data_IF_649007492425
#
_entry.id   IF_649007492425
#
_cell.length_a   1.000
_cell.length_b   1.000
_cell.length_c   1.000
_cell.angle_alpha   90.00
_cell.angle_beta   90.00
_cell.angle_gamma   90.00
#
_symmetry.space_group_name_H-M   'P 1'
#
loop_
_entity.id
_entity.type
_entity.pdbx_description
1 polymer ?
#
# COMPACT_ATOMS: atom_id res chain seq x y z
N UNK A 1 -11.50 -7.40 -7.40
CA UNK A 1 -10.47 -6.64 -6.26
C UNK A 1 -9.95 -7.76 -5.30
N UNK A 2 -10.43 -8.72 -5.01
CA UNK A 2 -9.88 -9.67 -3.96
C UNK A 2 -8.51 -9.92 -4.48
N UNK A 3 -7.85 -10.34 -5.69
CA UNK A 3 -6.89 -10.43 -6.26
C UNK A 3 -6.21 -9.45 -6.08
N UNK A 4 -6.32 -8.08 -6.12
CA UNK A 4 -5.59 -6.80 -6.19
C UNK A 4 -5.58 -6.60 -4.68
N UNK A 5 -6.15 -7.07 -4.10
CA UNK A 5 -5.52 -6.67 -2.43
C UNK A 5 -5.11 -7.88 -2.31
N UNK A 6 -4.71 -8.89 -2.42
CA UNK A 6 -4.09 -9.96 -2.49
C UNK A 6 -2.18 -10.03 -3.07
N UNK A 7 -2.28 -8.80 -4.05
CA UNK A 7 -1.45 -8.67 -4.69
C UNK A 7 -1.01 -7.54 -3.86
N UNK A 8 -1.39 -6.50 -3.49
CA UNK A 8 -0.84 -4.90 -2.51
C UNK A 8 -0.23 -5.86 -1.21
N UNK A 9 -0.69 -7.10 -0.59
CA UNK A 9 0.00 -7.36 0.75
C UNK A 9 1.13 -7.84 0.09
N UNK A 10 1.13 -8.96 -1.06
CA UNK A 10 2.13 -9.97 -0.79
C UNK A 10 2.95 -8.76 -1.49
N UNK A 11 3.15 -7.25 -2.29
CA UNK A 11 3.89 -6.68 -2.85
C UNK A 11 4.34 -6.02 -1.69
N UNK A 12 3.55 -5.62 -0.32
CA UNK A 12 3.98 -4.95 1.14
C UNK A 12 5.20 -6.31 1.51
N UNK A 13 4.48 -7.03 1.67
CA UNK A 13 5.79 -8.16 2.28
C UNK A 13 6.94 -8.02 1.77
N UNK A 14 6.93 -8.13 0.26
CA UNK A 14 8.34 -8.08 -0.76
C UNK A 14 9.12 -6.94 0.02
N UNK A 15 8.47 -5.94 0.22
CA UNK A 15 8.93 -4.58 0.42
C UNK A 15 9.68 -4.81 2.25
N UNK A 16 8.83 -5.60 3.15
CA UNK A 16 9.15 -5.66 4.62
C UNK A 16 10.38 -6.46 4.81
N UNK A 17 10.26 -7.73 3.39
CA UNK A 17 11.77 -8.72 3.54
C UNK A 17 12.86 -8.40 2.87
N UNK A 18 13.05 -7.48 1.76
CA UNK A 18 13.73 -6.45 0.93
C UNK A 18 14.34 -5.84 2.73
N UNK A 19 13.45 -4.90 3.35
CA UNK A 19 14.17 -4.24 4.31
C UNK A 19 14.87 -4.92 5.31
N UNK A 20 14.54 -5.68 5.49
CA UNK A 20 14.60 -6.72 6.76
C UNK A 20 16.02 -7.61 6.37
N UNK A 21 16.22 -8.02 5.30
CA UNK A 21 17.40 -8.22 4.28
C UNK A 21 18.79 -7.58 4.62
N UNK A 22 17.97 -5.82 3.97
CA UNK A 22 19.04 -4.75 4.69
C UNK A 22 19.72 -4.83 5.62
N UNK A 23 18.97 -4.48 6.73
CA UNK A 23 19.24 -4.62 7.77
C UNK A 23 20.03 -5.79 8.85
N UNK A 24 19.96 -7.27 8.10
CA UNK A 24 20.73 -7.82 8.44
C UNK A 24 22.09 -7.69 7.80
N UNK A 25 22.12 -7.44 6.91
CA UNK A 25 23.45 -6.87 6.00
C UNK A 25 24.26 -5.91 6.67
N UNK A 26 23.56 -4.93 7.08
CA UNK A 26 24.12 -3.78 7.63
C UNK A 26 24.08 -4.37 9.63
N UNK A 27 23.39 -4.98 10.00
CA UNK A 27 24.32 -5.42 11.38
C UNK A 27 25.42 -6.48 10.85
N UNK A 28 25.68 -7.29 10.42
CA UNK A 28 26.02 -8.46 10.32
C UNK A 28 27.77 -7.84 9.89
N UNK A 29 27.96 -6.33 9.25
CA UNK A 29 28.95 -6.20 8.98
C UNK A 29 29.58 -5.11 9.89
N UNK A 30 28.82 -4.82 10.54
CA UNK A 30 28.84 -3.44 11.53
C UNK A 30 28.91 -2.34 11.13
N UNK A 31 28.28 -1.74 9.94
CA UNK A 31 28.40 -0.95 9.12
C UNK A 31 27.44 0.25 9.27
N UNK A 32 27.17 0.23 10.71
CA UNK A 32 25.87 1.10 11.19
C UNK A 32 26.08 2.55 10.89
N UNK A 33 27.32 2.60 11.53
CA UNK A 33 27.92 4.29 11.69
C UNK A 33 28.34 4.93 10.12
N UNK A 34 28.18 4.05 9.16
CA UNK A 34 28.08 4.67 7.61
C UNK A 34 26.87 4.91 7.20
N UNK A 35 25.95 4.30 7.66
CA UNK A 35 24.60 4.84 7.15
C UNK A 35 24.04 6.07 7.10
N UNK A 36 23.94 6.89 6.34
CA UNK A 36 23.12 8.19 7.31
C UNK A 36 22.22 8.34 7.63
N UNK A 37 21.94 8.85 8.98
CA UNK A 37 20.52 8.64 9.50
C UNK A 37 18.88 9.08 8.89
N UNK A 38 19.57 9.47 7.85
CA UNK A 38 17.73 9.83 6.86
C UNK A 38 17.50 8.76 6.19
N UNK A 39 18.36 7.89 6.01
CA UNK A 39 18.40 6.61 5.51
C UNK A 39 17.48 5.55 6.09
N UNK A 40 18.13 5.20 7.85
CA UNK A 40 17.62 4.61 8.65
C UNK A 40 15.75 5.14 9.35
N UNK A 41 15.73 6.52 8.85
CA UNK A 41 14.03 7.15 9.17
C UNK A 41 13.49 6.70 7.89
N UNK A 42 13.99 6.55 6.41
CA UNK A 42 12.97 6.34 5.78
C UNK A 42 12.61 4.82 5.53
N UNK A 43 13.82 4.04 5.78
CA UNK A 43 13.55 2.72 6.06
C UNK A 43 12.75 2.08 7.26
N UNK A 44 12.71 2.72 8.29
CA UNK A 44 11.43 2.22 9.43
C UNK A 44 10.15 3.40 9.38
N UNK A 45 10.17 4.57 8.47
CA UNK A 45 8.62 5.00 7.88
C UNK A 45 7.87 3.73 6.82
N UNK A 46 8.85 3.77 6.10
CA UNK A 46 8.48 2.27 5.42
C UNK A 46 8.07 1.13 6.02
N UNK A 47 8.81 0.68 6.87
CA UNK A 47 8.19 -0.32 7.73
C UNK A 47 6.97 -0.33 8.18
N UNK A 48 7.20 1.18 9.04
CA UNK A 48 5.66 1.61 9.82
C UNK A 48 4.47 1.51 8.76
N UNK A 49 4.42 1.89 8.07
CA UNK A 49 3.73 2.21 6.89
C UNK A 49 3.37 0.38 5.97
N UNK A 50 4.00 0.11 5.35
CA UNK A 50 3.95 -1.24 4.90
C UNK A 50 2.89 -1.97 5.99
N UNK A 51 3.86 -2.55 7.48
CA UNK A 51 2.62 -3.15 8.31
C UNK A 51 1.02 -2.38 8.47
N UNK A 52 1.12 -1.61 8.30
CA UNK A 52 -0.30 -0.44 8.07
C UNK A 52 -1.08 -0.61 6.92
N UNK A 53 -0.35 -0.56 6.20
CA UNK A 53 -0.79 -0.70 4.76
C UNK A 53 -1.28 -2.43 4.73
N UNK A 54 -0.75 -3.15 5.19
CA UNK A 54 -1.14 -4.68 5.04
C UNK A 54 -2.36 -5.30 5.89
N UNK A 55 -2.22 -4.62 7.17
CA UNK A 55 -3.39 -4.26 7.86
C UNK A 55 -4.58 -4.07 7.45
N UNK A 56 -4.28 -2.68 6.79
CA UNK A 56 -5.62 -2.02 5.98
C UNK A 56 -6.77 -3.51 4.45
N UNK A 57 -5.63 -3.98 3.91
CA UNK A 57 -5.78 -4.85 3.27
C UNK A 57 -6.57 -5.90 3.24
N UNK A 58 -5.97 -6.20 4.89
CA UNK A 58 -6.97 -7.63 5.68
C UNK A 58 -8.05 -7.02 6.17
N UNK A 59 -8.23 -6.05 6.76
CA UNK A 59 -9.25 -5.84 7.51
C UNK A 59 -10.61 -5.29 6.82
N UNK A 60 -9.93 -4.77 5.27
CA UNK A 60 -11.16 -4.58 4.11
C UNK A 60 -11.47 -5.49 3.64
N UNK A 61 -10.88 -6.45 3.27
CA UNK A 61 -11.37 -7.93 2.80
C UNK A 61 -13.09 -8.25 3.00
N UNK A 62 -13.66 -7.93 4.41
CA UNK A 62 -14.79 -7.80 4.52
C UNK A 62 -15.92 -7.39 4.03
N UNK A 63 -15.17 -5.86 3.44
CA UNK A 63 -16.41 -5.15 1.99
C UNK A 63 -16.22 -6.08 1.25
N UNK A 64 -15.49 -7.15 0.60
CA UNK A 64 -15.72 -7.75 -0.51
C UNK A 64 -16.29 -9.44 -0.51
N UNK A 65 -16.84 -9.61 0.89
CA UNK A 65 -17.46 -10.37 0.97
C UNK A 65 -18.96 -10.93 0.60
N UNK A 66 -19.35 -11.45 0.30
CA UNK A 66 -20.83 -11.88 -0.41
C UNK A 66 -21.87 -11.39 0.64
N UNK A 67 -22.82 -11.24 0.37
CA UNK A 67 -23.87 -10.51 1.12
C UNK A 67 -24.38 -10.69 2.40
N UNK A 68 -24.71 -11.84 2.43
CA UNK A 68 -24.81 -12.78 3.23
C UNK A 68 -23.50 -12.27 4.69
N UNK A 69 -22.51 -12.26 4.56
CA UNK A 69 -21.48 -12.22 5.23
C UNK A 69 -20.97 -10.88 5.60
N UNK A 70 -21.20 -9.57 5.21
CA UNK A 70 -21.34 -8.40 5.30
C UNK A 70 -21.41 -7.74 6.68
N UNK A 71 -20.81 -7.73 7.45
CA UNK A 71 -20.76 -6.82 8.64
C UNK A 71 -20.30 -5.43 8.59
N UNK A 72 -21.18 -4.42 7.80
CA UNK A 72 -21.08 -3.03 7.42
C UNK A 72 -21.63 -2.39 8.95
N UNK A 73 -21.86 -2.71 9.62
CA UNK A 73 -22.04 -2.16 11.13
C UNK A 73 -20.41 -1.87 11.86
N UNK A 74 -19.43 -2.75 11.38
CA UNK A 74 -17.96 -2.17 11.17
C UNK A 74 -17.36 -1.10 10.42
N UNK A 75 -17.07 -0.22 11.18
CA UNK A 75 -16.19 0.70 10.22
C UNK A 75 -15.03 0.20 10.10
N UNK A 76 -14.51 0.83 9.08
CA UNK A 76 -12.82 0.45 9.09
C UNK A 76 -12.10 2.28 9.52
N UNK A 77 -11.52 1.67 10.20
CA UNK A 77 -10.72 2.94 10.88
C UNK A 77 -10.05 3.69 9.70
N UNK A 78 -10.36 5.24 10.17
CA UNK A 78 -9.67 5.94 9.79
C UNK A 78 -8.12 6.04 9.47
N UNK A 79 -7.63 5.89 10.64
CA UNK A 79 -6.07 5.26 10.30
C UNK A 79 -5.47 4.51 9.33
N UNK A 80 -6.19 3.53 8.86
CA UNK A 80 -6.14 2.45 7.71
C UNK A 80 -6.28 3.01 6.45
N UNK A 81 -7.21 4.08 5.96
CA UNK A 81 -7.18 5.02 4.53
C UNK A 81 -5.94 5.06 4.79
N UNK A 82 -5.54 6.72 5.89
CA UNK A 82 -4.67 7.55 5.88
C UNK A 82 -3.30 6.89 5.95
N UNK A 83 -2.97 5.67 6.74
CA UNK A 83 -2.01 4.88 6.76
C UNK A 83 -1.54 4.24 5.01
N UNK A 84 -2.64 3.54 4.21
CA UNK A 84 -2.49 3.30 3.05
C UNK A 84 -1.89 4.31 1.79
N UNK A 85 -2.85 5.52 2.31
CA UNK A 85 -2.78 6.49 1.36
C UNK A 85 -1.07 7.12 1.18
N UNK A 86 -0.90 7.34 2.66
CA UNK A 86 0.63 7.96 3.15
C UNK A 86 1.41 6.71 2.43
N UNK A 87 1.32 5.37 2.85
CA UNK A 87 2.21 3.91 2.40
C UNK A 87 2.64 4.60 0.78
N UNK A 88 1.15 4.70 -0.12
CA UNK A 88 1.36 4.60 -1.10
C UNK A 88 1.97 6.07 -1.91
N UNK A 89 1.83 7.04 -1.30
CA UNK A 89 2.05 8.56 -1.81
C UNK A 89 3.64 8.44 -1.22
N UNK A 90 4.41 8.18 -0.18
CA UNK A 90 5.64 7.82 0.28
C UNK A 90 6.21 6.75 -1.36
N UNK A 91 5.58 5.98 -0.98
CA UNK A 91 6.49 5.12 -2.36
C UNK A 91 6.66 5.65 -3.39
N UNK A 92 5.80 5.84 -4.13
CA UNK A 92 5.74 7.25 -4.95
C UNK A 92 6.81 8.12 -5.08
N UNK A 93 6.72 9.24 -3.99
CA UNK A 93 7.89 9.94 -3.14
C UNK A 93 9.58 9.08 -3.77
N UNK A 94 9.52 8.12 -3.05
CA UNK A 94 10.35 7.75 -3.18
C UNK A 94 11.02 6.71 -4.25
N UNK A 95 10.26 6.59 -5.60
CA UNK A 95 10.37 5.94 -6.88
C UNK A 95 10.84 7.28 -7.88
N UNK A 96 10.01 8.35 -7.61
CA UNK A 96 9.94 9.51 -7.94
C UNK A 96 11.73 9.95 -8.08
N UNK A 97 12.26 9.96 -6.73
CA UNK A 97 13.56 10.14 -6.44
C UNK A 97 14.91 8.78 -6.75
N UNK A 98 14.05 8.02 -6.86
CA UNK A 98 14.69 7.12 -7.77
C UNK A 98 14.95 7.09 -9.15
N UNK A 99 14.15 7.59 -9.77
CA UNK A 99 13.83 7.33 -11.32
C UNK A 99 14.38 8.82 -11.87
N UNK A 100 14.74 10.07 -10.83
CA UNK A 100 15.49 10.99 -10.95
C UNK A 100 16.77 11.14 -10.87
N UNK A 101 17.41 10.17 -10.33
CA UNK A 101 18.81 9.56 -9.91
C UNK A 101 19.34 8.72 -11.23
N UNK A 102 18.16 7.61 -11.76
CA UNK A 102 18.71 6.85 -12.02
C UNK A 102 18.42 8.11 -13.81
N UNK A 103 17.50 8.68 -14.02
CA UNK A 103 17.51 9.91 -15.48
C UNK A 103 18.99 10.63 -15.60
N UNK A 104 19.79 10.94 -14.38
CA UNK A 104 20.73 11.41 -14.16
C UNK A 104 22.50 9.96 -14.66
N UNK A 105 21.85 8.89 -14.39
CA UNK A 105 23.19 7.96 -14.82
C UNK A 105 22.97 7.36 -16.19
N UNK A 106 21.47 7.62 -16.92
CA UNK A 106 21.34 7.23 -18.08
C UNK A 106 21.85 7.77 -19.43
N UNK A 107 23.29 8.93 -19.10
CA UNK A 107 23.75 9.31 -19.85
C UNK A 107 25.10 8.52 -20.04
N UNK A 108 25.28 7.67 -18.74
CA UNK A 108 27.10 7.16 -18.77
C UNK A 108 26.73 5.72 -18.81
N UNK A 109 26.11 5.24 -18.16
CA UNK A 109 25.72 3.65 -18.08
C UNK A 109 24.81 2.70 -18.74
N UNK A 110 24.68 1.59 -19.67
CA UNK A 110 23.79 1.28 -19.85
C UNK A 110 23.39 0.12 -18.92
N UNK A 111 23.55 0.21 -17.78
CA UNK A 111 23.23 -1.12 -16.85
C UNK A 111 22.03 -0.24 -15.86
N UNK A 112 21.93 1.26 -16.11
CA UNK A 112 20.74 1.47 -15.60
C UNK A 112 19.28 0.82 -16.16
N UNK A 113 19.34 0.57 -17.11
CA UNK A 113 17.78 -0.37 -17.90
C UNK A 113 16.73 -0.92 -16.65
N UNK A 114 17.72 -1.79 -16.02
CA UNK A 114 16.93 -2.64 -15.53
C UNK A 114 16.15 -1.74 -13.70
N UNK A 115 17.18 -1.06 -13.40
CA UNK A 115 16.18 -0.07 -12.65
C UNK A 115 15.42 0.61 -12.52
N UNK A 116 15.80 1.68 -14.25
CA UNK A 116 14.32 2.18 -14.42
C UNK A 116 12.98 0.85 -14.36
N UNK A 117 13.36 -0.01 -15.10
CA UNK A 117 12.15 -0.77 -15.17
C UNK A 117 11.40 -1.02 -13.82
N UNK A 118 12.18 -1.59 -12.86
CA UNK A 118 11.66 -1.85 -11.26
C UNK A 118 11.39 -1.03 -10.89
N UNK A 119 11.84 0.77 -10.79
CA UNK A 119 10.95 1.67 -10.48
C UNK A 119 9.61 1.78 -10.92
N UNK A 120 9.37 1.41 -12.33
CA UNK A 120 8.34 1.80 -12.74
C UNK A 120 7.03 0.69 -12.12
N UNK A 121 7.39 -0.50 -12.47
CA UNK A 121 6.78 -1.74 -11.22
C UNK A 121 6.25 -1.44 -9.86
N UNK A 122 7.15 -0.10 -9.45
CA UNK A 122 7.06 -0.15 -7.64
C UNK A 122 5.93 1.05 -8.13
N UNK A 123 5.89 2.48 -9.12
CA UNK A 123 4.72 3.34 -9.18
C UNK A 123 3.83 2.84 -9.71
N UNK A 124 3.66 1.79 -10.80
CA UNK A 124 2.72 0.61 -11.11
C UNK A 124 1.80 0.52 -9.67
N UNK A 125 2.56 -0.15 -9.05
CA UNK A 125 1.79 -0.70 -7.54
C UNK A 125 1.71 0.35 -6.64
N UNK A 126 2.25 1.37 -7.09
CA UNK A 126 1.93 2.53 -5.35
C UNK A 126 0.78 3.18 -6.12
N UNK A 127 0.14 3.48 -7.48
CA UNK A 127 -1.06 3.73 -8.39
C UNK A 127 -2.29 2.84 -7.44
N UNK A 128 -2.00 1.35 -8.22
CA UNK A 128 -2.87 0.49 -7.76
C UNK A 128 -3.62 0.43 -6.07
N UNK A 129 -2.39 1.13 -5.33
CA UNK A 129 -2.42 1.08 -4.01
C UNK A 129 -3.84 2.46 -3.90
N UNK A 130 -3.52 3.52 -4.55
CA UNK A 130 -4.38 4.66 -4.08
C UNK A 130 -5.70 4.72 -4.97
N UNK A 131 -5.42 3.81 -6.24
CA UNK A 131 -6.92 3.52 -6.43
C UNK A 131 -8.02 2.28 -6.20
N UNK A 132 -7.49 1.28 -5.90
CA UNK A 132 -7.74 0.53 -4.77
C UNK A 132 -8.43 1.13 -3.34
N UNK A 133 -7.95 1.60 -2.57
CA UNK A 133 -8.48 2.68 -1.46
C UNK A 133 -9.78 3.82 -2.12
N UNK A 134 -9.82 4.49 -3.70
CA UNK A 134 -10.34 5.26 -4.17
C UNK A 134 -11.93 4.79 -4.47
N UNK A 135 -12.04 2.79 -5.24
CA UNK A 135 -12.78 2.07 -5.22
C UNK A 135 -13.35 1.78 -4.02
N UNK A 136 -12.37 1.20 -2.95
CA UNK A 136 -12.97 0.76 -1.85
C UNK A 136 -14.05 1.43 -0.93
N UNK A 137 -13.46 2.96 -1.18
CA UNK A 137 -14.41 4.10 -0.38
C UNK A 137 -16.04 4.38 -1.40
N UNK A 138 -15.68 4.40 -2.45
CA UNK A 138 -16.59 4.49 -3.54
C UNK A 138 -17.28 2.93 -3.06
N UNK A 139 -17.69 2.00 -3.32
CA UNK A 139 -17.87 0.23 -2.94
C UNK A 139 -18.50 0.51 -0.98
N UNK A 140 -17.99 1.10 -0.74
CA UNK A 140 -18.70 0.95 1.02
C UNK A 140 -19.71 2.19 0.94
N UNK A 141 -19.77 3.51 0.15
CA UNK A 141 -20.70 4.51 0.32
C UNK A 141 -21.93 3.67 -0.56
N UNK A 142 -21.89 3.01 -1.36
CA UNK A 142 -22.47 2.50 -2.34
C UNK A 142 -23.38 1.20 -1.75
N UNK A 143 -22.70 0.20 -1.13
CA UNK A 143 -23.27 -0.88 -0.20
C UNK A 143 -23.94 0.17 1.10
N UNK A 144 -23.99 1.17 2.04
CA UNK A 144 -24.59 1.17 2.63
C UNK A 144 -25.72 1.94 2.33
N UNK A 145 -25.81 2.79 1.32
CA UNK A 145 -27.02 3.14 0.38
C UNK A 145 -27.66 2.13 0.21
N UNK A 146 -27.54 0.86 -0.60
CA UNK A 146 -28.48 -0.47 -0.90
C UNK A 146 -28.54 -1.29 0.30
N UNK A 147 -28.27 -1.08 1.76
CA UNK A 147 -28.98 -1.00 3.06
C UNK A 147 -30.12 -0.35 3.57
N UNK A 148 -29.84 1.09 3.18
CA UNK A 148 -30.88 2.03 3.92
C UNK A 148 -31.90 1.76 3.25
N UNK A 149 -32.24 1.56 1.45
CA UNK A 149 -32.96 1.94 0.77
C UNK A 149 -34.08 0.44 1.03
N UNK A 150 -33.07 -0.79 1.28
CA UNK A 150 -33.87 -2.18 1.69
C UNK A 150 -34.31 -1.91 3.14
N UNK A 151 -34.26 -1.55 3.62
CA UNK A 151 -34.57 -1.10 5.46
C UNK A 151 -35.96 -0.07 4.96
N UNK A 152 -35.79 0.77 4.61
CA UNK A 152 -37.28 2.08 3.92
C UNK A 152 -38.09 0.93 3.29
N UNK A 153 -37.76 0.32 2.44
CA UNK A 153 -38.63 -0.75 1.44
C UNK A 153 -39.62 -2.11 2.95
N UNK A 154 -38.91 -2.11 3.85
CA UNK A 154 -39.35 -3.56 4.57
C UNK A 154 -40.30 -2.31 5.28
N UNK A 155 -40.10 -1.45 5.97
CA UNK A 155 -41.23 -0.23 6.76
C UNK A 155 -42.12 -0.07 6.47
N UNK A 156 -42.14 0.23 4.99
CA UNK A 156 -43.68 0.40 3.91
C UNK A 156 -44.31 -0.17 3.91
N UNK A 157 -43.69 -1.83 3.65
CA UNK A 157 -44.73 -2.90 3.69
C UNK A 157 -45.19 -3.57 4.61
N UNK A 158 -44.84 -3.22 6.22
CA UNK A 158 -45.33 -3.59 7.64
C UNK A 158 -46.54 -2.47 7.92
#
# INVERSE_FOLDING_TARGET
MRFLKILLILFSLLILIGICYLYRGIFSKDELSRIPTSALLFSGLLTVLSIVNILYHIKSFRFYRRKEKQNLDKKLSKIFWIGTLCFSSFLLFLMGTALYENTQRFEYDSDVFEDIIYTFIFIALALLGLLEVSLLKKHIKRLKAEVELKDEIESIGN
#
